data_IF_136875449635
#
_entry.id   IF_136875449635
#
_cell.length_a   1.000
_cell.length_b   1.000
_cell.length_c   1.000
_cell.angle_alpha   90.00
_cell.angle_beta   90.00
_cell.angle_gamma   90.00
#
_symmetry.space_group_name_H-M   'P 1'
#
loop_
_entity.id
_entity.type
_entity.pdbx_description
1 polymer ?
#
# COMPACT_ATOMS: atom_id res chain seq x y z
N UNK A 1 -56.87 -4.15 23.24
CA UNK A 1 -57.08 -3.63 22.30
C UNK A 1 -56.16 -2.01 22.26
N UNK A 2 -55.75 -1.30 21.71
CA UNK A 2 -54.58 -1.61 20.87
C UNK A 2 -52.97 -1.13 21.37
N UNK A 3 -52.33 -1.26 21.24
CA UNK A 3 -51.09 -1.99 20.10
C UNK A 3 -50.73 -1.05 18.95
N UNK A 4 -49.42 0.46 19.29
CA UNK A 4 -48.92 0.93 19.12
C UNK A 4 -47.76 0.84 19.06
N UNK A 5 -47.52 -0.62 17.75
CA UNK A 5 -46.33 -0.83 16.81
C UNK A 5 -45.13 0.18 17.13
N UNK A 6 -44.21 -0.65 17.50
CA UNK A 6 -42.62 -0.03 17.59
C UNK A 6 -42.20 0.86 16.12
N UNK A 7 -41.63 2.29 16.17
CA UNK A 7 -41.46 2.77 15.22
C UNK A 7 -39.77 2.26 15.09
N UNK A 8 -39.60 1.00 13.57
CA UNK A 8 -38.72 0.68 13.55
C UNK A 8 -37.40 1.31 12.93
N UNK A 9 -36.62 1.04 14.10
CA UNK A 9 -34.90 1.66 13.85
C UNK A 9 -34.24 1.27 12.72
N UNK A 10 -34.75 2.25 11.41
CA UNK A 10 -34.46 2.29 10.43
C UNK A 10 -32.88 2.28 10.47
N UNK A 11 -31.62 1.20 10.18
CA UNK A 11 -30.60 1.18 9.59
C UNK A 11 -30.26 2.09 8.82
N UNK A 12 -29.55 3.23 9.28
CA UNK A 12 -29.01 4.20 8.49
C UNK A 12 -28.22 3.28 7.30
N UNK A 13 -28.35 3.05 6.64
CA UNK A 13 -27.49 3.03 5.33
C UNK A 13 -26.28 3.79 5.75
N UNK A 14 -25.26 2.95 5.48
CA UNK A 14 -23.86 3.29 5.75
C UNK A 14 -23.57 4.56 4.44
N UNK A 15 -23.56 5.77 5.03
CA UNK A 15 -22.87 7.44 4.16
C UNK A 15 -22.29 6.14 2.98
N UNK A 16 -22.70 7.10 2.05
CA UNK A 16 -21.41 6.75 0.96
C UNK A 16 -20.60 7.61 1.01
N UNK A 17 -19.94 8.13 1.82
CA UNK A 17 -18.83 9.18 2.27
C UNK A 17 -17.57 9.31 1.31
N UNK A 18 -17.65 10.26 1.04
CA UNK A 18 -17.02 10.40 -0.32
C UNK A 18 -15.59 10.65 0.16
N UNK A 19 -14.49 10.05 -0.41
CA UNK A 19 -13.58 10.19 -0.01
C UNK A 19 -12.97 11.11 0.18
N UNK A 20 -13.44 12.73 0.09
CA UNK A 20 -13.21 13.70 0.78
C UNK A 20 -12.92 13.55 1.79
N UNK A 21 -14.34 13.12 2.47
CA UNK A 21 -14.20 13.08 3.65
C UNK A 21 -13.06 12.89 4.90
N UNK A 22 -11.94 11.97 4.59
CA UNK A 22 -11.49 11.98 5.19
C UNK A 22 -10.22 12.99 5.41
N UNK A 23 -10.20 13.74 4.04
CA UNK A 23 -9.52 15.35 4.58
C UNK A 23 -10.42 16.24 4.91
N UNK A 24 -11.49 16.46 5.50
CA UNK A 24 -12.16 17.06 6.37
C UNK A 24 -11.54 18.16 7.35
N UNK A 25 -10.49 17.45 7.50
CA UNK A 25 -9.62 17.96 8.77
C UNK A 25 -8.60 18.97 8.30
N UNK A 26 -8.56 18.93 7.15
CA UNK A 26 -7.25 19.64 6.07
C UNK A 26 -6.80 21.01 6.60
N UNK A 27 -5.93 22.04 7.04
CA UNK A 27 -5.43 23.24 6.85
C UNK A 27 -5.18 23.55 5.24
N UNK A 28 -5.25 25.24 4.76
CA UNK A 28 -4.38 25.31 3.84
C UNK A 28 -3.14 24.53 3.92
N UNK A 29 -2.55 24.36 4.89
CA UNK A 29 -1.11 24.13 5.00
C UNK A 29 -0.92 22.83 5.00
N UNK A 30 -2.33 22.11 4.89
CA UNK A 30 -1.75 20.38 4.73
C UNK A 30 -2.28 20.31 3.20
N UNK A 31 -3.32 20.91 2.98
CA UNK A 31 -3.49 21.14 1.64
C UNK A 31 -2.23 21.40 0.03
N UNK A 32 -1.57 22.33 0.94
CA UNK A 32 0.05 22.98 0.13
C UNK A 32 0.99 21.47 0.42
N UNK A 33 1.36 20.61 1.65
CA UNK A 33 2.02 19.35 1.69
C UNK A 33 1.24 18.51 1.17
N UNK A 34 -0.16 18.19 0.61
CA UNK A 34 -0.21 17.35 -0.23
C UNK A 34 -0.23 17.34 -1.58
N UNK A 35 -0.57 18.68 -2.08
CA UNK A 35 -0.38 19.06 -3.62
C UNK A 35 1.47 18.68 -3.88
N UNK A 36 2.44 19.02 -2.74
CA UNK A 36 3.64 18.82 -3.05
C UNK A 36 3.97 17.13 -2.75
N UNK A 37 3.47 16.44 -2.00
CA UNK A 37 3.40 15.32 -1.79
C UNK A 37 2.46 14.39 -3.11
N UNK A 38 1.56 14.89 -3.28
CA UNK A 38 1.53 14.09 -4.94
C UNK A 38 2.37 14.19 -6.06
N UNK A 39 2.93 15.56 -6.34
CA UNK A 39 3.72 15.59 -7.39
C UNK A 39 5.01 14.90 -7.06
N UNK A 40 5.78 14.87 -5.89
CA UNK A 40 6.47 13.76 -5.35
C UNK A 40 5.95 12.12 -5.62
N UNK A 41 5.28 11.81 -5.26
CA UNK A 41 4.73 10.59 -5.30
C UNK A 41 4.72 10.07 -7.10
N UNK A 42 4.43 11.19 -8.19
CA UNK A 42 4.01 11.02 -9.45
C UNK A 42 5.69 11.30 -10.35
N UNK A 43 6.51 11.87 -9.49
CA UNK A 43 8.19 11.69 -9.80
C UNK A 43 9.07 10.39 -9.91
N UNK A 44 8.36 9.70 -8.58
CA UNK A 44 8.84 8.40 -7.76
C UNK A 44 8.28 7.70 -8.71
N UNK A 45 7.31 7.48 -9.32
CA UNK A 45 6.37 6.65 -10.48
C UNK A 45 7.55 6.74 -11.59
N UNK A 46 7.52 7.63 -12.24
CA UNK A 46 8.43 7.78 -13.38
C UNK A 46 9.95 7.57 -13.20
N UNK A 47 10.68 7.94 -12.09
CA UNK A 47 12.21 7.54 -12.28
C UNK A 47 12.19 6.02 -12.76
N UNK A 48 11.42 5.30 -12.35
CA UNK A 48 11.56 3.91 -12.14
C UNK A 48 11.93 3.26 -13.48
N UNK A 49 11.30 3.87 -14.43
CA UNK A 49 11.36 3.41 -16.25
C UNK A 49 12.79 4.01 -16.68
N UNK A 50 12.48 5.54 -16.26
CA UNK A 50 13.88 6.38 -16.71
C UNK A 50 14.90 5.88 -16.37
N UNK A 51 15.20 5.45 -15.03
CA UNK A 51 16.43 4.18 -14.68
C UNK A 51 16.51 3.41 -15.28
N UNK A 52 14.80 2.26 -16.30
CA UNK A 52 15.34 1.15 -16.78
C UNK A 52 16.02 1.85 -18.58
N UNK A 53 15.92 3.02 -18.89
CA UNK A 53 16.49 3.56 -20.03
C UNK A 53 17.95 3.47 -19.99
N UNK A 54 18.18 4.04 -19.00
CA UNK A 54 19.48 4.13 -18.72
C UNK A 54 20.65 3.02 -18.26
N UNK A 55 19.68 1.93 -17.99
CA UNK A 55 20.09 0.26 -17.61
C UNK A 55 20.42 -0.46 -18.75
N UNK A 56 19.10 0.25 -19.95
CA UNK A 56 19.09 -0.28 -21.25
C UNK A 56 20.57 -0.04 -22.21
N UNK A 57 20.63 1.62 -22.19
CA UNK A 57 21.87 1.79 -22.60
C UNK A 57 23.31 1.46 -22.24
N UNK A 58 23.62 1.02 -20.88
CA UNK A 58 24.33 0.53 -20.54
C UNK A 58 24.15 -1.24 -20.91
N UNK A 59 23.44 -2.02 -21.05
CA UNK A 59 23.22 -3.28 -21.24
C UNK A 59 23.76 -3.73 -22.68
N UNK A 60 23.13 -2.82 -23.69
CA UNK A 60 23.22 -2.72 -24.74
C UNK A 60 24.96 -2.76 -25.21
N UNK A 61 25.35 -1.50 -24.65
CA UNK A 61 26.88 -0.94 -24.53
C UNK A 61 27.72 -3.01 -24.31
N UNK A 62 27.57 -3.06 -23.83
CA UNK A 62 28.11 -4.72 -23.12
C UNK A 62 27.67 -5.55 -24.22
N UNK A 63 26.63 -5.67 -24.97
CA UNK A 63 26.38 -6.48 -25.58
C UNK A 63 27.00 -6.85 -27.22
N UNK A 64 27.87 -5.65 -27.36
CA UNK A 64 28.66 -5.17 -28.70
C UNK A 64 30.05 -5.95 -29.24
N UNK A 65 30.31 -6.81 -28.11
CA UNK A 65 31.73 -7.53 -28.02
C UNK A 65 33.02 -6.73 -28.28
N UNK A 66 33.78 -7.76 -28.16
CA UNK A 66 35.45 -7.32 -27.67
C UNK A 66 36.26 -6.31 -28.72
N UNK A 67 35.92 -6.33 -30.01
CA UNK A 67 36.34 -5.37 -30.96
C UNK A 67 35.87 -3.63 -30.74
N UNK A 68 34.62 -3.79 -29.76
CA UNK A 68 33.98 -2.35 -29.03
C UNK A 68 34.15 -2.49 -27.46
N UNK A 69 34.81 -2.87 -27.30
CA UNK A 69 35.82 -3.00 -25.36
C UNK A 69 36.51 -1.82 -25.83
N UNK A 70 37.73 -1.65 -26.66
CA UNK A 70 38.54 -0.47 -26.12
C UNK A 70 37.48 0.69 -26.64
N UNK A 71 36.65 0.84 -27.69
CA UNK A 71 35.40 1.77 -27.92
C UNK A 71 34.51 2.26 -26.65
N UNK A 72 34.53 0.85 -25.91
CA UNK A 72 33.78 1.10 -24.67
C UNK A 72 33.84 1.25 -23.36
N UNK A 73 36.00 1.48 -23.35
CA UNK A 73 36.68 1.94 -22.30
C UNK A 73 36.89 3.46 -22.76
N UNK A 74 37.00 3.67 -24.09
CA UNK A 74 36.81 5.04 -24.54
C UNK A 74 35.84 6.15 -24.33
N UNK A 75 34.53 5.23 -24.92
CA UNK A 75 33.44 6.18 -24.50
C UNK A 75 33.11 6.29 -23.05
N UNK A 76 33.53 5.27 -22.00
CA UNK A 76 33.35 5.19 -20.31
C UNK A 76 34.29 6.17 -19.86
N UNK A 77 35.63 6.63 -21.01
CA UNK A 77 36.51 7.55 -20.26
C UNK A 77 35.94 8.67 -20.83
N UNK A 78 35.41 8.87 -22.27
CA UNK A 78 34.82 10.08 -22.69
C UNK A 78 33.50 10.70 -22.05
N UNK A 79 33.00 9.71 -21.55
CA UNK A 79 31.91 9.97 -20.54
C UNK A 79 32.04 10.37 -19.34
N UNK A 80 33.81 10.23 -18.75
CA UNK A 80 33.96 10.75 -17.62
C UNK A 80 34.68 12.14 -18.02
N UNK A 81 34.63 12.77 -19.11
CA UNK A 81 35.79 14.25 -19.59
C UNK A 81 34.35 15.07 -20.23
N UNK A 82 33.51 14.15 -21.17
CA UNK A 82 32.49 15.22 -22.11
C UNK A 82 31.12 15.64 -21.76
N UNK A 83 30.89 16.39 -21.68
CA UNK A 83 29.95 17.33 -20.63
C UNK A 83 28.63 16.90 -21.52
N UNK A 84 28.13 16.59 -22.47
CA UNK A 84 27.19 17.18 -23.80
C UNK A 84 26.53 15.53 -24.16
N UNK A 85 26.98 14.42 -23.54
CA UNK A 85 26.15 13.27 -23.55
C UNK A 85 25.05 13.09 -22.35
N UNK A 86 23.57 12.85 -22.35
CA UNK A 86 22.65 12.65 -21.14
C UNK A 86 22.91 11.80 -20.55
N UNK A 87 24.18 10.54 -21.03
CA UNK A 87 24.56 8.96 -20.40
C UNK A 87 25.60 9.11 -19.17
N UNK A 88 26.78 10.41 -19.14
CA UNK A 88 27.52 9.75 -18.02
C UNK A 88 27.55 9.72 -16.37
N UNK A 89 28.52 9.21 -15.63
CA UNK A 89 28.06 9.04 -14.27
C UNK A 89 28.31 10.57 -13.94
N UNK A 90 28.70 11.19 -14.23
CA UNK A 90 28.16 12.97 -14.18
C UNK A 90 27.30 13.51 -14.10
N UNK A 91 26.20 12.84 -15.21
CA UNK A 91 25.08 13.48 -15.51
C UNK A 91 23.58 12.30 -14.21
N UNK A 92 24.19 10.91 -13.95
CA UNK A 92 23.85 10.44 -13.20
C UNK A 92 23.88 10.52 -11.64
N UNK A 93 24.69 11.48 -11.18
CA UNK A 93 25.14 12.19 -10.18
C UNK A 93 24.10 13.13 -9.71
N UNK A 94 23.67 13.86 -10.69
CA UNK A 94 22.35 14.52 -10.09
C UNK A 94 21.06 14.30 -10.39
N UNK A 95 20.90 13.64 -11.27
CA UNK A 95 19.18 12.32 -10.88
C UNK A 95 19.17 11.87 -9.79
N UNK A 96 20.64 11.17 -9.41
CA UNK A 96 20.31 10.46 -8.05
C UNK A 96 20.12 11.50 -7.20
N UNK A 97 21.01 12.27 -6.85
CA UNK A 97 20.72 13.30 -5.74
C UNK A 97 19.03 14.24 -5.89
N UNK A 98 18.26 14.28 -6.70
CA UNK A 98 16.97 15.21 -7.31
C UNK A 98 15.90 14.04 -6.69
N UNK A 99 16.91 12.43 -7.15
CA UNK A 99 15.36 11.38 -7.19
C UNK A 99 15.54 11.05 -5.43
N UNK A 100 16.46 11.22 -4.91
CA UNK A 100 16.91 10.89 -3.48
C UNK A 100 16.00 12.19 -2.83
N UNK A 101 16.66 13.54 -3.00
CA UNK A 101 15.55 14.81 -2.38
C UNK A 101 14.02 14.53 -2.61
N UNK A 102 13.89 14.23 -3.66
CA UNK A 102 11.73 14.12 -3.57
C UNK A 102 11.54 12.72 -3.34
N UNK A 103 11.87 11.85 -2.84
CA UNK A 103 11.60 10.76 -2.42
C UNK A 103 11.49 11.18 -0.85
N UNK A 104 12.43 11.62 -0.37
CA UNK A 104 12.42 12.10 0.90
C UNK A 104 11.29 13.36 1.32
N UNK A 105 11.37 14.07 0.13
CA UNK A 105 10.04 15.12 0.50
C UNK A 105 8.74 14.86 0.31
N UNK A 106 8.43 14.00 -0.75
CA UNK A 106 7.14 13.37 -0.46
C UNK A 106 7.20 12.52 0.61
N UNK A 107 7.90 11.65 0.83
CA UNK A 107 7.52 10.93 2.47
C UNK A 107 7.45 11.89 3.79
N UNK A 108 8.39 12.81 3.89
CA UNK A 108 8.10 14.15 4.59
C UNK A 108 6.60 15.01 4.77
N UNK A 109 6.01 15.01 3.69
CA UNK A 109 4.91 16.23 3.33
C UNK A 109 3.89 14.72 3.53
N UNK A 110 3.66 13.60 3.10
CA UNK A 110 2.55 12.82 3.32
C UNK A 110 2.76 12.45 5.28
N UNK A 111 3.89 12.13 5.51
CA UNK A 111 3.83 11.98 7.41
C UNK A 111 3.42 13.09 7.89
N UNK A 112 3.69 14.25 7.67
CA UNK A 112 3.31 15.43 8.28
C UNK A 112 2.33 16.13 8.29
N UNK A 113 1.54 15.76 7.04
CA UNK A 113 -0.08 15.85 6.89
C UNK A 113 -0.90 14.44 7.42
N UNK A 114 -0.70 13.81 7.90
CA UNK A 114 -1.44 12.44 8.49
C UNK A 114 -0.89 13.14 10.23
N UNK A 115 -0.08 13.17 10.45
CA UNK A 115 0.03 13.40 12.09
C UNK A 115 -0.49 14.49 12.54
N UNK A 116 -0.61 15.81 11.50
CA UNK A 116 -1.39 17.03 11.62
C UNK A 116 -3.00 17.24 11.79
N UNK A 117 -3.16 16.02 11.04
CA UNK A 117 -5.05 15.51 10.68
C UNK A 117 -5.38 15.11 12.14
N UNK A 118 -4.57 14.24 12.45
CA UNK A 118 -4.17 13.24 13.35
C UNK A 118 -4.46 14.38 14.85
N UNK A 119 -3.75 14.96 15.14
CA UNK A 119 -3.69 15.89 16.23
C UNK A 119 -5.32 16.81 16.44
N UNK A 120 -5.42 17.21 15.43
CA UNK A 120 -6.62 18.21 15.12
C UNK A 120 -7.82 17.63 15.36
N UNK A 121 -7.99 16.00 14.97
CA UNK A 121 -8.85 15.40 15.36
C UNK A 121 -9.29 15.43 17.09
N UNK A 122 -8.20 14.77 17.22
CA UNK A 122 -7.84 14.68 18.78
C UNK A 122 -8.22 15.96 19.73
N UNK A 123 -7.36 17.00 19.15
CA UNK A 123 -7.89 18.15 19.87
C UNK A 123 -9.45 18.81 19.49
N UNK A 124 -9.88 18.17 18.33
CA UNK A 124 -10.88 19.12 18.19
C UNK A 124 -12.46 18.20 18.64
N UNK A 125 -11.86 16.51 19.08
CA UNK A 125 -13.01 15.96 19.30
C UNK A 125 -12.64 16.05 21.27
N UNK A 126 -11.43 16.69 21.95
CA UNK A 126 -11.72 16.74 23.15
C UNK A 126 -12.24 18.02 23.75
N UNK A 127 -12.25 18.72 22.83
CA UNK A 127 -12.26 20.43 22.59
C UNK A 127 -14.24 20.03 22.64
N UNK A 128 -14.61 19.18 21.80
CA UNK A 128 -15.92 18.74 21.93
C UNK A 128 -16.74 18.27 22.90
N UNK A 129 -16.06 17.28 23.34
CA UNK A 129 -16.52 16.62 24.96
C UNK A 129 -16.52 17.29 26.12
N UNK A 130 -15.41 18.18 26.21
CA UNK A 130 -15.41 18.84 27.55
C UNK A 130 -16.48 20.12 27.29
N UNK A 131 -17.55 20.44 26.00
CA UNK A 131 -18.30 21.23 26.20
C UNK A 131 -19.67 20.39 26.31
N UNK A 132 -19.61 19.35 26.45
CA UNK A 132 -20.78 18.55 26.88
C UNK A 132 -21.36 18.99 28.28
N UNK A 133 -22.84 18.91 28.64
CA UNK A 133 -23.34 19.21 29.71
C UNK A 133 -22.77 17.29 30.80
N UNK A 134 -23.11 18.23 32.26
CA UNK A 134 -22.66 16.64 32.86
C UNK A 134 -23.60 15.70 33.10
N UNK A 135 -25.09 16.21 32.23
CA UNK A 135 -26.01 15.35 32.09
C UNK A 135 -25.20 14.35 31.34
N UNK A 136 -24.66 14.30 30.09
CA UNK A 136 -24.25 13.73 28.78
C UNK A 136 -23.14 12.56 29.55
N UNK A 137 -22.76 13.25 30.70
CA UNK A 137 -21.57 12.54 31.57
C UNK A 137 -21.73 11.06 32.44
N UNK A 138 -22.99 11.53 33.06
CA UNK A 138 -23.85 10.70 33.90
C UNK A 138 -24.63 9.49 33.08
N UNK A 139 -25.11 9.64 31.90
CA UNK A 139 -25.91 9.12 30.68
C UNK A 139 -24.85 7.73 30.17
N UNK A 140 -23.55 8.53 30.07
CA UNK A 140 -22.32 7.83 29.01
C UNK A 140 -21.19 7.45 29.87
N UNK A 141 -21.03 7.73 31.30
CA UNK A 141 -19.67 7.14 31.90
C UNK A 141 -19.47 5.83 31.53
N UNK A 142 -20.29 4.79 31.27
CA UNK A 142 -19.11 3.37 30.53
C UNK A 142 -18.65 3.44 29.45
N UNK A 143 -19.50 4.31 28.80
CA UNK A 143 -19.29 4.61 27.04
C UNK A 143 -17.89 5.18 27.20
N UNK A 144 -17.54 6.19 28.23
CA UNK A 144 -16.84 7.37 27.67
C UNK A 144 -15.76 7.14 27.43
N UNK A 145 -14.60 5.83 28.37
CA UNK A 145 -13.64 5.56 27.94
C UNK A 145 -13.57 4.58 26.63
N UNK A 146 -14.60 4.33 26.32
CA UNK A 146 -14.98 3.58 24.95
C UNK A 146 -14.79 4.49 24.11
N UNK A 147 -15.45 5.39 24.17
CA UNK A 147 -14.96 6.86 23.23
C UNK A 147 -14.15 7.49 22.84
N UNK A 148 -13.25 7.63 24.49
CA UNK A 148 -12.05 8.06 24.53
C UNK A 148 -10.89 7.07 23.49
N UNK A 149 -10.82 6.22 23.86
CA UNK A 149 -10.26 4.53 22.90
C UNK A 149 -10.13 5.15 21.74
N UNK A 150 -11.29 4.76 21.61
CA UNK A 150 -12.14 4.59 19.48
C UNK A 150 -11.71 5.61 19.27
N UNK A 151 -11.93 6.99 19.68
CA UNK A 151 -10.81 8.35 19.22
C UNK A 151 -9.22 8.55 18.98
N UNK A 152 -8.57 7.63 19.93
CA UNK A 152 -7.34 7.54 19.61
C UNK A 152 -6.75 6.34 18.53
N UNK A 153 -7.89 5.29 18.66
CA UNK A 153 -7.19 4.26 17.62
C UNK A 153 -7.69 4.40 16.65
N UNK A 154 -8.93 5.35 15.77
CA UNK A 154 -9.27 5.31 14.94
C UNK A 154 -8.40 6.83 14.14
N UNK A 155 -7.94 7.29 15.08
CA UNK A 155 -7.09 8.74 14.64
C UNK A 155 -5.82 8.27 14.01
N UNK A 156 -5.16 7.14 14.68
CA UNK A 156 -4.41 6.04 14.37
C UNK A 156 -4.41 5.76 13.12
N UNK A 157 -5.38 4.67 12.83
CA UNK A 157 -6.12 4.32 11.59
C UNK A 157 -5.85 5.22 10.16
N UNK A 158 -6.13 6.75 10.34
CA UNK A 158 -6.60 7.88 9.77
C UNK A 158 -4.75 8.41 9.23
N UNK A 159 -3.88 8.34 10.56
CA UNK A 159 -2.81 9.02 10.35
C UNK A 159 -1.70 7.49 9.81
N UNK A 160 -2.45 6.27 9.32
CA UNK A 160 -1.69 4.94 8.35
C UNK A 160 -2.00 5.03 7.31
N UNK A 161 -3.48 5.37 6.94
CA UNK A 161 -3.84 6.07 5.70
C UNK A 161 -3.49 6.59 5.01
N UNK A 162 -3.24 7.73 5.60
CA UNK A 162 -2.81 9.27 5.10
C UNK A 162 -1.14 9.52 4.83
N UNK A 163 -0.52 8.89 5.77
CA UNK A 163 1.06 8.54 6.12
C UNK A 163 1.73 8.04 5.29
N UNK A 164 2.46 8.67 5.05
CA UNK A 164 3.61 6.97 4.52
C UNK A 164 4.37 6.85 5.55
N UNK A 165 4.49 6.05 6.41
CA UNK A 165 5.37 5.52 7.76
C UNK A 165 6.57 4.88 6.64
N UNK A 166 7.91 5.82 7.09
CA UNK A 166 8.92 5.53 6.11
C UNK A 166 9.56 4.46 5.84
N UNK A 167 9.10 3.35 7.10
CA UNK A 167 10.22 2.12 7.00
C UNK A 167 10.24 1.30 6.22
N UNK A 168 10.08 1.52 4.70
CA UNK A 168 10.23 0.72 3.63
C UNK A 168 11.78 1.30 2.67
N UNK A 169 11.76 2.39 3.17
CA UNK A 169 13.35 3.20 2.48
C UNK A 169 14.54 2.94 3.17
N UNK A 170 14.44 2.12 4.17
CA UNK A 170 15.48 1.99 5.21
C UNK A 170 16.09 0.98 4.53
N UNK A 171 14.74 -0.31 4.42
CA UNK A 171 15.27 -2.18 3.94
C UNK A 171 16.49 -1.59 2.34
N UNK A 172 16.04 -0.83 1.63
CA UNK A 172 16.46 -0.76 0.38
C UNK A 172 17.89 -0.57 0.36
N UNK A 173 18.43 0.58 1.59
CA UNK A 173 19.67 0.66 1.58
C UNK A 173 20.46 0.90 2.77
N UNK A 174 19.99 -0.06 3.88
CA UNK A 174 20.39 0.10 5.04
C UNK A 174 19.95 -1.32 5.43
N UNK A 175 20.44 -2.63 5.40
CA UNK A 175 19.90 -3.42 5.93
C UNK A 175 20.21 -4.34 7.44
N UNK A 176 21.06 -3.50 8.52
CA UNK A 176 20.92 -3.53 9.45
C UNK A 176 20.26 -3.22 10.75
N UNK A 177 18.89 -2.88 10.34
CA UNK A 177 18.22 -2.36 11.41
C UNK A 177 16.65 -3.12 11.12
N UNK A 178 16.37 -4.12 12.07
CA UNK A 178 15.30 -4.83 11.86
C UNK A 178 13.74 -3.90 12.86
N UNK A 179 12.86 -3.23 12.11
CA UNK A 179 11.97 -3.08 12.40
C UNK A 179 10.97 -4.16 12.45
N UNK A 180 10.59 -4.65 13.91
CA UNK A 180 8.75 -5.49 13.77
C UNK A 180 8.23 -4.04 13.59
N UNK A 181 7.46 -4.07 12.23
CA UNK A 181 6.68 -2.86 12.75
C UNK A 181 5.53 -3.42 11.42
N UNK A 182 4.48 -3.66 11.98
CA UNK A 182 3.30 -4.43 11.07
C UNK A 182 2.81 -3.33 9.92
N UNK A 183 3.13 -4.22 8.77
CA UNK A 183 2.28 -3.71 7.97
C UNK A 183 0.67 -3.45 7.86
N UNK A 184 0.49 -2.13 8.10
CA UNK A 184 -0.83 -1.56 8.12
C UNK A 184 -0.51 -1.26 6.44
N UNK A 185 -1.81 -1.00 6.06
CA UNK A 185 -2.70 -0.86 4.71
C UNK A 185 -2.02 0.49 4.21
N UNK A 186 -1.65 1.21 3.06
CA UNK A 186 -1.10 2.67 2.90
C UNK A 186 -2.09 2.73 1.39
N UNK A 187 -2.57 3.66 1.39
CA UNK A 187 -3.42 3.69 0.02
C UNK A 187 -3.47 4.76 -0.46
N UNK A 188 -2.82 6.46 -0.42
CA UNK A 188 -3.00 7.77 -0.99
C UNK A 188 -1.61 7.61 -1.36
N UNK A 189 -0.47 7.92 -1.32
CA UNK A 189 0.40 8.14 -1.80
C UNK A 189 1.09 6.76 -3.16
N UNK A 190 0.95 5.90 -2.44
CA UNK A 190 1.33 4.66 -2.62
C UNK A 190 0.25 4.24 -4.50
N UNK A 191 -1.17 4.43 -3.91
CA UNK A 191 -1.86 4.64 -5.39
C UNK A 191 -1.37 5.47 -6.90
N UNK A 192 -0.90 6.92 -6.16
CA UNK A 192 -1.16 7.62 -6.87
C UNK A 192 0.75 7.46 -8.08
N UNK A 193 1.56 6.62 -6.98
CA UNK A 193 2.69 6.16 -7.80
C UNK A 193 2.59 5.40 -8.48
N UNK A 194 1.92 4.48 -8.29
CA UNK A 194 1.68 2.78 -8.85
C UNK A 194 0.69 3.08 -9.99
N UNK A 195 0.12 4.03 -10.04
CA UNK A 195 -0.53 4.91 -11.51
C UNK A 195 0.53 5.99 -12.33
N UNK A 196 0.95 6.24 -11.63
CA UNK A 196 2.18 7.26 -12.58
C UNK A 196 3.03 6.09 -12.90
N UNK A 197 3.87 4.73 -12.33
CA UNK A 197 4.71 3.95 -12.56
C UNK A 197 4.12 3.11 -13.50
N UNK A 198 2.59 2.75 -13.80
CA UNK A 198 1.86 1.99 -14.88
C UNK A 198 1.92 2.80 -16.65
N UNK A 199 1.63 4.04 -15.92
CA UNK A 199 1.23 5.18 -17.16
C UNK A 199 2.55 5.31 -17.94
N UNK A 200 3.71 5.67 -16.70
CA UNK A 200 5.53 5.96 -17.28
C UNK A 200 5.93 4.83 -18.11
N UNK A 201 5.64 3.47 -17.58
CA UNK A 201 6.56 2.40 -17.79
C UNK A 201 5.96 1.72 -19.15
N UNK A 202 4.42 1.89 -19.45
CA UNK A 202 3.74 1.49 -20.64
C UNK A 202 4.29 2.78 -21.23
N UNK A 203 3.68 3.89 -21.18
CA UNK A 203 4.53 4.83 -22.07
C UNK A 203 5.90 4.60 -22.49
N UNK A 204 6.84 4.57 -22.35
CA UNK A 204 8.12 4.38 -22.17
C UNK A 204 8.12 2.86 -22.63
N UNK A 205 7.55 1.88 -22.67
CA UNK A 205 7.58 0.41 -23.32
C UNK A 205 6.89 0.27 -24.84
N UNK A 206 6.19 1.27 -24.72
CA UNK A 206 5.37 1.46 -26.17
C UNK A 206 6.63 2.52 -27.44
N UNK A 207 7.09 3.44 -26.84
CA UNK A 207 8.19 4.03 -27.31
C UNK A 207 9.71 3.69 -27.89
N UNK A 208 9.86 2.72 -26.89
CA UNK A 208 11.24 2.14 -26.91
C UNK A 208 10.88 1.00 -28.03
N UNK A 209 9.79 -0.14 -27.89
CA UNK A 209 9.35 -1.28 -28.19
C UNK A 209 8.15 -1.58 -28.78
N UNK A 210 7.20 -0.77 -29.46
CA UNK A 210 6.05 -1.06 -29.52
C UNK A 210 5.40 -2.30 -29.48
N UNK A 211 5.97 -3.25 -30.60
CA UNK A 211 5.90 -4.72 -30.94
C UNK A 211 5.52 -5.21 -30.05
N UNK A 212 6.78 -5.35 -28.38
CA UNK A 212 6.82 -5.94 -27.54
C UNK A 212 5.56 -5.62 -26.66
N UNK A 213 5.57 -4.56 -26.24
CA UNK A 213 4.95 -3.91 -25.83
C UNK A 213 3.23 -3.93 -25.95
N UNK A 214 2.78 -3.99 -27.07
CA UNK A 214 1.30 -4.62 -27.43
C UNK A 214 1.06 -5.90 -27.30
N UNK A 215 2.11 -6.71 -27.17
CA UNK A 215 2.02 -8.36 -26.77
C UNK A 215 1.77 -8.41 -25.68
N UNK A 216 2.60 -7.86 -24.83
CA UNK A 216 2.79 -7.64 -23.33
C UNK A 216 1.37 -6.90 -22.52
N UNK A 217 0.90 -5.61 -23.19
CA UNK A 217 -0.22 -5.27 -22.82
C UNK A 217 -1.09 -6.21 -22.30
N UNK A 218 -1.71 -7.19 -22.85
CA UNK A 218 -2.61 -8.02 -22.30
C UNK A 218 -2.82 -8.64 -20.63
N UNK A 219 -1.22 -8.51 -20.49
CA UNK A 219 -0.38 -9.69 -19.09
C UNK A 219 -0.79 -8.25 -17.92
N UNK A 220 -1.21 -6.94 -17.87
CA UNK A 220 -1.55 -6.84 -16.77
C UNK A 220 -2.40 -7.27 -16.27
N UNK A 221 -3.82 -7.17 -17.04
CA UNK A 221 -4.89 -7.71 -16.60
C UNK A 221 -4.86 -9.06 -15.76
N UNK A 222 -3.93 -10.23 -15.89
CA UNK A 222 -3.39 -11.47 -15.57
C UNK A 222 -2.67 -10.93 -14.26
N UNK A 223 -2.25 -9.69 -13.96
CA UNK A 223 -1.97 -9.48 -12.68
C UNK A 223 -2.93 -8.58 -11.52
N UNK A 224 -3.29 -7.85 -12.42
CA UNK A 224 -4.49 -7.14 -11.43
C UNK A 224 -6.17 -7.44 -11.13
N UNK A 225 -6.02 -8.85 -12.02
CA UNK A 225 -7.43 -9.32 -11.71
C UNK A 225 -7.34 -10.27 -10.42
N UNK A 226 -6.36 -10.94 -9.88
CA UNK A 226 -5.56 -11.71 -8.93
C UNK A 226 -5.93 -11.06 -7.45
N UNK A 227 -5.13 -10.00 -7.43
CA UNK A 227 -5.24 -8.58 -6.58
C UNK A 227 -6.39 -8.29 -5.82
N UNK A 228 -7.58 -7.87 -7.07
CA UNK A 228 -8.60 -7.09 -6.99
C UNK A 228 -9.51 -8.57 -6.54
N UNK A 229 -9.55 -9.77 -6.45
CA UNK A 229 -10.64 -10.71 -5.95
C UNK A 229 -9.86 -11.25 -4.84
N UNK A 230 -8.46 -11.04 -4.58
CA UNK A 230 -8.32 -11.44 -2.97
C UNK A 230 -8.55 -10.50 -2.13
N UNK A 231 -8.60 -9.60 -3.10
CA UNK A 231 -8.96 -8.21 -1.53
C UNK A 231 -10.47 -8.09 -1.11
N UNK A 232 -11.23 -8.44 -2.34
CA UNK A 232 -12.55 -8.81 -1.69
C UNK A 232 -12.69 -10.17 -1.16
N UNK A 233 -11.89 -10.99 -1.20
CA UNK A 233 -12.19 -12.28 -0.17
C UNK A 233 -11.92 -12.12 1.05
N UNK A 234 -10.37 -10.91 1.57
CA UNK A 234 -9.94 -10.94 2.52
C UNK A 234 -10.66 -9.89 3.38
N UNK A 235 -10.75 -8.80 2.70
CA UNK A 235 -12.37 -7.98 3.32
C UNK A 235 -13.20 -8.64 3.85
N UNK A 236 -13.83 -9.59 2.78
CA UNK A 236 -15.41 -9.90 3.44
C UNK A 236 -14.88 -11.42 4.54
N UNK A 237 -13.94 -11.68 4.43
CA UNK A 237 -13.10 -12.94 5.74
C UNK A 237 -12.74 -12.15 6.97
N UNK A 238 -12.13 -10.99 6.70
CA UNK A 238 -11.91 -10.23 7.93
C UNK A 238 -13.01 -9.57 8.86
N UNK A 239 -14.10 -9.33 7.60
CA UNK A 239 -15.73 -8.91 8.66
C UNK A 239 -15.85 -9.89 9.26
N UNK A 240 -16.15 -11.13 8.72
CA UNK A 240 -16.73 -12.60 8.91
C UNK A 240 -15.98 -12.60 10.63
N UNK A 241 -14.69 -12.47 10.91
CA UNK A 241 -13.65 -12.76 11.87
C UNK A 241 -13.68 -11.62 12.81
N UNK A 242 -14.44 -10.53 12.53
CA UNK A 242 -14.40 -9.54 13.28
C UNK A 242 -15.97 -9.87 14.27
N UNK A 243 -17.35 -10.11 13.12
CA UNK A 243 -18.44 -10.94 13.68
C UNK A 243 -18.56 -11.56 14.56
N UNK A 244 -17.90 -12.77 14.51
CA UNK A 244 -17.54 -13.82 15.33
C UNK A 244 -16.71 -13.73 17.10
N UNK A 245 -15.84 -12.27 16.38
CA UNK A 245 -14.99 -12.36 17.57
C UNK A 245 -15.78 -11.08 18.72
N UNK A 246 -16.74 -10.63 18.19
CA UNK A 246 -17.70 -9.60 18.71
C UNK A 246 -18.23 -10.62 19.85
N UNK A 247 -18.94 -11.60 19.39
CA UNK A 247 -19.89 -12.57 20.47
C UNK A 247 -18.78 -13.39 21.32
N UNK A 248 -17.91 -13.83 21.06
CA UNK A 248 -16.72 -14.29 22.05
C UNK A 248 -16.32 -13.06 22.88
N UNK A 249 -16.01 -11.79 22.18
CA UNK A 249 -15.88 -10.69 23.48
C UNK A 249 -17.42 -10.45 24.43
N UNK A 250 -18.29 -10.71 23.79
CA UNK A 250 -19.66 -10.64 24.76
C UNK A 250 -19.68 -11.51 25.74
N UNK A 251 -18.98 -12.61 25.54
CA UNK A 251 -19.29 -13.37 26.87
C UNK A 251 -18.22 -13.23 27.68
N UNK A 252 -16.96 -13.26 26.99
CA UNK A 252 -15.89 -12.47 28.07
C UNK A 252 -16.10 -11.63 28.99
N UNK A 253 -17.11 -10.50 28.71
CA UNK A 253 -17.65 -8.79 28.99
C UNK A 253 -18.09 -9.26 29.83
N UNK A 254 -19.32 -10.33 29.93
CA UNK A 254 -19.79 -10.53 30.67
C UNK A 254 -19.46 -11.61 31.74
N UNK A 255 -18.60 -12.43 31.56
CA UNK A 255 -17.57 -12.65 32.35
C UNK A 255 -17.33 -12.38 33.56
N UNK A 256 -17.01 -11.40 32.52
CA UNK A 256 -15.54 -10.29 33.65
C UNK A 256 -16.28 -9.26 34.47
N UNK A 257 -17.54 -8.70 33.85
CA UNK A 257 -18.76 -7.81 34.71
C UNK A 257 -19.24 -8.61 35.52
N UNK A 258 -19.11 -9.92 35.70
CA UNK A 258 -19.87 -10.84 36.59
C UNK A 258 -19.12 -11.64 37.61
N UNK A 259 -17.64 -11.23 37.38
CA UNK A 259 -16.88 -12.41 38.07
C UNK A 259 -17.05 -12.85 39.46
N UNK A 260 -17.61 -11.51 40.40
CA UNK A 260 -17.99 -12.35 41.72
C UNK A 260 -18.63 -13.62 41.54
N UNK A 261 -19.70 -13.31 40.88
CA UNK A 261 -20.88 -14.20 40.51
C UNK A 261 -20.01 -15.59 40.12
N UNK A 262 -19.58 -16.08 39.26
CA UNK A 262 -18.90 -16.69 38.48
C UNK A 262 -17.92 -17.23 39.69
N UNK A 263 -17.26 -16.82 40.35
CA UNK A 263 -16.50 -17.29 41.48
C UNK A 263 -17.23 -17.80 42.50
N UNK A 264 -18.28 -17.38 43.16
CA UNK A 264 -19.28 -17.70 43.90
C UNK A 264 -20.01 -19.24 43.31
N UNK A 265 -19.66 -19.37 42.64
CA UNK A 265 -20.90 -20.59 41.60
C UNK A 265 -19.66 -21.54 41.25
N UNK A 266 -18.76 -21.50 41.06
CA UNK A 266 -17.49 -22.23 40.47
C UNK A 266 -17.57 -22.36 39.19
N UNK A 267 -18.03 -21.17 38.15
CA UNK A 267 -18.65 -21.53 37.33
C UNK A 267 -17.33 -21.14 36.36
N UNK A 268 -15.93 -21.01 36.15
CA UNK A 268 -14.78 -20.99 35.90
C UNK A 268 -14.97 -21.73 34.35
N UNK A 269 -14.57 -22.41 34.93
CA UNK A 269 -14.37 -24.21 33.64
C UNK A 269 -15.83 -23.68 32.36
N UNK A 270 -16.81 -23.63 32.99
CA UNK A 270 -17.89 -23.48 32.41
C UNK A 270 -17.86 -22.27 31.38
N UNK A 271 -17.55 -21.79 31.99
CA UNK A 271 -17.44 -20.19 31.45
C UNK A 271 -16.51 -19.89 29.78
N UNK A 272 -15.17 -20.98 30.78
CA UNK A 272 -14.02 -21.21 29.82
C UNK A 272 -14.10 -21.82 28.53
N UNK A 273 -15.10 -22.69 28.89
CA UNK A 273 -15.34 -23.87 28.01
C UNK A 273 -16.48 -22.88 26.78
N UNK A 274 -17.36 -22.46 27.18
CA UNK A 274 -18.05 -21.33 26.10
C UNK A 274 -17.66 -20.47 25.35
N UNK A 275 -16.73 -19.83 26.09
CA UNK A 275 -15.40 -18.68 25.53
C UNK A 275 -14.75 -19.43 24.48
N UNK A 276 -14.20 -20.63 24.60
CA UNK A 276 -13.15 -21.96 23.56
C UNK A 276 -14.43 -21.98 22.51
N UNK A 277 -15.73 -22.86 23.05
CA UNK A 277 -16.34 -23.35 21.66
C UNK A 277 -16.69 -21.90 20.48
N UNK A 278 -17.18 -20.54 21.18
CA UNK A 278 -17.39 -19.27 20.65
C UNK A 278 -15.88 -19.03 19.75
N UNK A 279 -14.77 -19.06 20.47
CA UNK A 279 -13.47 -18.85 19.72
C UNK A 279 -13.04 -19.64 18.66
N UNK A 280 -13.60 -21.13 18.18
CA UNK A 280 -13.18 -22.20 17.20
C UNK A 280 -13.78 -21.79 15.71
N UNK A 281 -14.96 -20.70 15.73
CA UNK A 281 -15.50 -20.59 14.19
C UNK A 281 -14.38 -19.36 14.05
N UNK A 282 -14.22 -18.53 14.98
CA UNK A 282 -13.08 -17.71 14.52
C UNK A 282 -11.90 -17.97 14.24
N UNK A 283 -11.46 -19.36 14.68
CA UNK A 283 -10.23 -19.94 14.42
C UNK A 283 -10.29 -20.48 12.59
N UNK A 284 -11.35 -21.17 13.22
CA UNK A 284 -11.88 -22.04 11.27
C UNK A 284 -11.48 -20.48 10.54
N UNK A 285 -12.14 -19.69 10.45
CA UNK A 285 -11.96 -18.49 9.48
C UNK A 285 -10.90 -17.85 9.48
N UNK A 286 -9.93 -18.02 10.08
CA UNK A 286 -8.49 -17.12 10.27
C UNK A 286 -7.95 -18.26 9.60
N UNK A 287 -7.97 -19.53 9.71
CA UNK A 287 -7.13 -20.75 9.01
C UNK A 287 -7.69 -20.27 7.40
N UNK A 288 -9.00 -20.37 6.92
CA UNK A 288 -9.44 -20.13 5.58
C UNK A 288 -8.91 -18.38 5.39
N UNK A 289 -8.42 -17.66 6.13
CA UNK A 289 -8.09 -16.18 5.72
C UNK A 289 -6.45 -16.92 5.45
N UNK A 290 -5.74 -17.53 6.34
CA UNK A 290 -4.24 -18.05 5.64
C UNK A 290 -3.60 -18.50 4.27
N UNK A 291 -5.00 -19.58 4.92
CA UNK A 291 -4.69 -20.29 3.11
C UNK A 291 -5.25 -19.34 1.78
N UNK A 292 -6.50 -18.28 1.95
CA UNK A 292 -6.27 -17.18 1.13
C UNK A 292 -5.31 -16.62 0.65
N UNK A 293 -4.29 -16.12 1.79
CA UNK A 293 -3.72 -15.35 1.70
C UNK A 293 -2.22 -15.82 0.79
N UNK A 294 -2.45 -17.70 1.54
CA UNK A 294 -1.02 -18.27 0.94
C UNK A 294 -1.32 -18.38 -0.53
N UNK A 295 -2.55 -18.56 -1.43
CA UNK A 295 -2.64 -19.03 -2.40
C UNK A 295 -2.56 -17.32 -3.40
N UNK A 296 -3.04 -16.04 -2.80
CA UNK A 296 -2.67 -14.69 -3.31
C UNK A 296 -0.91 -14.85 -3.29
N UNK A 297 -0.38 -14.83 -2.16
CA UNK A 297 1.38 -14.67 -2.56
C UNK A 297 2.17 -15.68 -3.63
N UNK A 298 1.01 -16.94 -3.84
CA UNK A 298 1.33 -18.13 -4.90
C UNK A 298 1.10 -17.82 -5.83
N UNK A 299 -0.22 -16.94 -6.59
CA UNK A 299 -0.53 -16.58 -7.89
C UNK A 299 0.24 -15.40 -8.33
N UNK A 300 1.66 -14.68 -7.52
CA UNK A 300 2.65 -13.88 -8.24
C UNK A 300 3.56 -14.72 -9.02
N UNK A 301 3.41 -15.94 -8.53
CA UNK A 301 4.00 -16.90 -9.75
C UNK A 301 3.51 -16.77 -11.41
N UNK A 302 2.83 -15.76 -11.23
CA UNK A 302 2.48 -15.46 -12.55
C UNK A 302 3.18 -14.30 -13.37
N UNK A 303 3.82 -13.80 -12.51
CA UNK A 303 4.80 -12.86 -13.05
C UNK A 303 6.22 -13.52 -13.62
N UNK A 304 6.51 -14.91 -13.12
CA UNK A 304 7.62 -15.25 -14.22
C UNK A 304 6.78 -16.22 -14.99
N UNK A 305 6.25 -16.48 -15.35
CA UNK A 305 5.01 -16.94 -16.42
C UNK A 305 5.33 -16.05 -17.60
N UNK A 306 4.99 -14.38 -17.05
CA UNK A 306 4.40 -13.42 -17.84
C UNK A 306 6.36 -13.11 -18.43
N UNK A 307 7.31 -13.04 -17.27
CA UNK A 307 8.66 -12.87 -17.92
C UNK A 307 9.23 -13.98 -18.66
N UNK A 308 9.01 -14.69 -19.01
CA UNK A 308 9.22 -16.27 -19.39
C UNK A 308 8.84 -15.90 -20.51
N UNK A 309 7.60 -15.27 -20.90
CA UNK A 309 7.03 -14.86 -22.35
C UNK A 309 7.50 -14.08 -22.86
N UNK A 310 7.62 -12.97 -22.36
CA UNK A 310 8.73 -12.23 -22.77
C UNK A 310 9.43 -12.05 -23.12
N UNK A 311 10.13 -12.77 -22.45
CA UNK A 311 11.61 -13.55 -22.75
C UNK A 311 11.92 -14.30 -24.36
N UNK A 312 10.53 -15.32 -24.40
CA UNK A 312 10.65 -15.76 -25.44
C UNK A 312 10.24 -15.16 -26.54
N UNK A 313 9.30 -14.57 -26.40
CA UNK A 313 8.88 -13.18 -28.01
C UNK A 313 10.00 -12.60 -28.01
N UNK A 314 10.63 -11.73 -27.04
CA UNK A 314 11.41 -10.76 -27.37
C UNK A 314 12.82 -11.66 -27.70
N UNK A 315 13.11 -12.87 -28.26
CA UNK A 315 14.45 -13.33 -28.28
C UNK A 315 13.90 -13.77 -29.82
N UNK A 316 12.55 -14.24 -30.14
CA UNK A 316 12.48 -14.33 -31.60
C UNK A 316 12.31 -12.66 -32.20
N UNK A 317 11.82 -11.59 -32.05
CA UNK A 317 12.34 -10.06 -32.54
C UNK A 317 13.34 -9.98 -32.33
N UNK A 318 14.58 -10.66 -31.45
CA UNK A 318 16.03 -9.71 -31.51
C UNK A 318 16.59 -10.69 -33.03
N UNK A 319 16.14 -12.03 -32.82
CA UNK A 319 16.81 -12.96 -34.25
C UNK A 319 16.46 -12.04 -35.51
N UNK A 320 14.93 -11.93 -35.55
CA UNK A 320 14.19 -11.63 -37.22
C UNK A 320 14.57 -9.95 -37.27
N UNK A 321 14.65 -9.19 -36.44
CA UNK A 321 14.60 -7.53 -36.16
C UNK A 321 15.66 -6.99 -36.07
N UNK A 322 16.82 -7.92 -35.43
CA UNK A 322 18.22 -7.34 -35.54
C UNK A 322 17.76 -6.24 -33.78
N UNK A 323 16.88 -6.30 -32.85
CA UNK A 323 16.74 -5.75 -31.63
C UNK A 323 17.33 -5.92 -30.95
N UNK A 324 18.34 -4.97 -29.93
CA UNK A 324 19.28 -5.26 -29.57
C UNK A 324 18.86 -5.38 -28.00
N UNK A 325 19.35 -6.60 -26.97
CA UNK A 325 18.80 -7.41 -25.96
C UNK A 325 18.55 -6.56 -25.00
N UNK A 326 19.33 -5.65 -24.80
CA UNK A 326 18.57 -4.16 -23.67
C UNK A 326 17.78 -3.70 -23.90
N UNK A 327 16.89 -3.59 -24.80
CA UNK A 327 15.02 -2.89 -25.15
C UNK A 327 14.71 -3.87 -24.63
N UNK A 328 14.83 -5.29 -24.87
CA UNK A 328 13.63 -6.33 -24.80
C UNK A 328 13.98 -6.18 -23.12
N UNK A 329 14.96 -6.38 -22.44
CA UNK A 329 15.02 -6.24 -21.02
C UNK A 329 14.15 -4.82 -20.15
N UNK A 330 14.47 -4.26 -20.94
CA UNK A 330 13.85 -2.76 -20.50
C UNK A 330 12.40 -2.44 -20.60
N UNK A 331 11.71 -3.47 -21.81
CA UNK A 331 10.32 -3.00 -21.85
C UNK A 331 9.55 -3.92 -21.04
N UNK A 332 10.57 -5.61 -20.67
CA UNK A 332 10.40 -6.68 -20.05
C UNK A 332 10.17 -5.68 -18.89
N UNK A 333 11.12 -5.72 -18.21
CA UNK A 333 11.26 -4.82 -16.76
C UNK A 333 9.90 -4.21 -16.66
N UNK A 334 9.67 -2.93 -17.40
CA UNK A 334 8.88 -1.90 -16.96
C UNK A 334 7.33 -2.26 -17.17
N UNK A 335 7.37 -3.68 -17.82
CA UNK A 335 5.85 -3.76 -17.71
C UNK A 335 5.36 -4.53 -17.10
N UNK A 336 6.55 -5.54 -16.47
CA UNK A 336 6.25 -6.26 -15.28
C UNK A 336 6.06 -5.34 -13.98
N UNK A 337 6.91 -4.35 -13.67
CA UNK A 337 7.06 -3.41 -12.73
C UNK A 337 5.79 -2.05 -12.82
N UNK A 338 5.47 -1.89 -14.16
CA UNK A 338 4.15 -1.21 -14.00
C UNK A 338 2.61 -1.64 -13.60
N UNK A 339 2.54 -3.26 -13.99
CA UNK A 339 1.43 -4.16 -13.87
C UNK A 339 1.48 -5.00 -12.45
N UNK A 340 2.57 -4.98 -11.43
CA UNK A 340 2.26 -4.76 -9.90
C UNK A 340 2.06 -3.68 -9.09
#
# INVERSE_FOLDING_TARGET
MEAETGRGDKKRSPFSSSFWTIFVHADATDMWLMAVGFVGAAGTGFTTPFVLLITTSIMNNLGDGPSASTHFIDNVNKVHTDNTEPFSPFAFRPFRRLTVTVVIAEGYCWTRTGDRQAMRMRTRYLKAILRQDVEYFDLNSTSMSEVITSVSSDSLIIQDVLGEKVIRTNFLFYPSHHPHVHAHARTVPNFVKNVALFVGSYSIGFVVMWRLALVAFPTFLLLVIPGIMYARIFMDLAKNIRDEYEKAGAIAEQAVSSVRTAYSSVAELRTMSMFSDALEDSVKLGLRQGLAKGVAVGSNAVTFAIWAFITWYGSRVAMHHGVKGGHIFAVGTAIVRGGL
#
